data_IF_289899167798
#
_entry.id   IF_289899167798
#
_cell.length_a   1.000
_cell.length_b   1.000
_cell.length_c   1.000
_cell.angle_alpha   90.00
_cell.angle_beta   90.00
_cell.angle_gamma   90.00
#
_symmetry.space_group_name_H-M   'P 1'
#
loop_
_entity.id
_entity.type
_entity.pdbx_description
1 polymer ?
#
# COMPACT_ATOMS: atom_id res chain seq x y z
N UNK A 1 8.23 4.79 -19.98
CA UNK A 1 8.00 5.66 -19.12
C UNK A 1 7.55 4.41 -17.89
N UNK A 2 8.59 3.99 -16.78
CA UNK A 2 8.27 2.79 -16.17
C UNK A 2 7.93 3.27 -15.06
N UNK A 3 5.95 3.29 -14.78
CA UNK A 3 5.83 4.23 -13.91
C UNK A 3 5.87 3.80 -12.49
N UNK A 4 5.51 4.87 -11.15
CA UNK A 4 5.74 4.64 -10.09
C UNK A 4 4.85 3.67 -9.83
N UNK A 5 3.45 3.90 -10.54
CA UNK A 5 2.26 2.41 -10.18
C UNK A 5 2.52 1.18 -10.48
N UNK A 6 3.80 1.09 -11.64
CA UNK A 6 4.27 -0.48 -11.88
C UNK A 6 5.23 -0.97 -10.87
N UNK A 7 6.09 0.00 -10.21
CA UNK A 7 6.78 0.14 -8.90
C UNK A 7 5.88 -0.58 -7.80
N UNK A 8 4.87 0.15 -7.28
CA UNK A 8 3.91 0.21 -6.12
C UNK A 8 3.49 -1.48 -6.60
N UNK A 9 3.22 -1.86 -7.80
CA UNK A 9 2.43 -3.20 -7.72
C UNK A 9 3.34 -3.94 -7.62
N UNK A 10 4.34 -4.13 -7.81
CA UNK A 10 6.22 -5.21 -7.74
C UNK A 10 6.07 -5.12 -6.38
N UNK A 11 6.31 -3.83 -6.02
CA UNK A 11 6.48 -4.06 -4.20
C UNK A 11 5.42 -4.16 -3.50
N UNK A 12 4.57 -4.10 -3.67
CA UNK A 12 3.26 -4.51 -2.77
C UNK A 12 3.33 -5.37 -2.06
N UNK A 13 3.27 -6.17 -2.98
CA UNK A 13 3.11 -7.78 -2.40
C UNK A 13 4.31 -8.50 -1.49
N UNK A 14 5.26 -7.84 -1.73
CA UNK A 14 6.72 -7.85 -0.51
C UNK A 14 6.57 -7.21 0.83
N UNK A 15 6.04 -5.97 0.40
CA UNK A 15 5.22 -5.12 1.88
C UNK A 15 4.03 -5.36 2.36
N UNK A 16 3.30 -6.44 2.27
CA UNK A 16 2.06 -7.36 2.53
C UNK A 16 1.04 -5.93 2.71
N UNK A 17 0.65 -5.52 1.17
CA UNK A 17 -0.02 -4.95 1.31
C UNK A 17 -1.27 -5.81 0.70
N UNK A 18 -2.83 -5.75 1.33
CA UNK A 18 -3.46 -6.23 1.37
C UNK A 18 -4.02 -6.30 0.23
N UNK A 19 -5.04 -6.59 -0.05
CA UNK A 19 -5.48 -6.70 -1.59
C UNK A 19 -6.49 -5.63 -1.79
N UNK A 20 -7.19 -5.03 -0.83
CA UNK A 20 -8.16 -3.94 -0.80
C UNK A 20 -7.07 -2.49 -0.87
N UNK A 21 -6.08 -2.83 -0.01
CA UNK A 21 -4.90 -1.80 0.04
C UNK A 21 -4.65 -1.37 -1.48
N UNK A 22 -4.04 -2.57 -2.02
CA UNK A 22 -3.69 -2.42 -3.69
C UNK A 22 -4.67 -1.87 -4.67
N UNK A 23 -5.77 -2.62 -4.18
CA UNK A 23 -7.06 -1.71 -5.41
C UNK A 23 -7.02 -0.47 -4.99
N UNK A 24 -6.85 0.16 -3.80
CA UNK A 24 -7.18 1.67 -3.23
C UNK A 24 -6.49 2.60 -3.73
N UNK A 25 -5.42 1.95 -3.86
CA UNK A 25 -3.80 2.81 -4.80
C UNK A 25 -3.92 2.74 -5.75
N UNK A 26 -4.45 1.52 -6.64
CA UNK A 26 -4.89 1.20 -8.52
C UNK A 26 -6.04 1.93 -8.84
N UNK A 27 -6.72 2.36 -8.18
CA UNK A 27 -7.62 2.96 -8.19
C UNK A 27 -8.40 2.10 -8.93
N UNK A 28 -8.97 0.30 -8.83
CA UNK A 28 -9.70 -0.53 -9.22
C UNK A 28 -11.28 -0.04 -8.57
N UNK A 29 -12.13 0.77 -9.78
CA UNK A 29 -13.22 0.76 -9.80
C UNK A 29 -14.28 -0.64 -9.09
N UNK A 30 -14.64 -1.00 -8.08
CA UNK A 30 -15.23 -1.94 -8.00
C UNK A 30 -17.00 -1.45 -7.60
N UNK A 31 -18.03 -1.89 -8.51
CA UNK A 31 -18.93 -1.82 -9.22
C UNK A 31 -20.74 -2.39 -8.64
N UNK A 32 -19.79 -2.51 -6.99
CA UNK A 32 -20.70 -3.29 -6.28
C UNK A 32 -21.97 -2.51 -5.35
N UNK A 33 -23.34 -2.92 -5.56
CA UNK A 33 -24.31 -1.57 -5.14
C UNK A 33 -24.06 -0.95 -3.28
N UNK A 34 -23.43 -1.96 -2.74
CA UNK A 34 -23.55 -2.10 -1.31
C UNK A 34 -22.40 -0.99 -1.11
N UNK A 35 -21.51 -0.78 -1.84
CA UNK A 35 -19.93 0.45 -1.88
C UNK A 35 -20.29 1.51 -2.08
N UNK A 36 -21.76 2.19 -2.42
CA UNK A 36 -22.05 3.66 -2.49
C UNK A 36 -21.83 4.50 -0.85
N UNK A 37 -22.19 3.86 0.30
CA UNK A 37 -21.88 4.37 1.97
C UNK A 37 -20.02 4.20 1.86
N UNK A 38 -19.90 3.12 1.44
CA UNK A 38 -18.01 2.89 1.61
C UNK A 38 -17.15 4.07 0.62
N UNK A 39 -17.34 4.28 -0.38
CA UNK A 39 -16.90 5.31 -1.60
C UNK A 39 -17.66 7.03 -0.72
N UNK A 40 -18.23 7.18 -0.70
CA UNK A 40 -18.61 8.05 0.78
C UNK A 40 -17.49 8.60 1.95
N UNK A 41 -17.64 7.59 2.99
CA UNK A 41 -17.27 7.81 4.16
C UNK A 41 -15.93 7.35 4.27
N UNK A 42 -15.65 6.05 4.11
CA UNK A 42 -13.83 5.30 4.21
C UNK A 42 -12.94 5.55 2.98
N UNK A 43 -13.58 5.57 2.07
CA UNK A 43 -12.54 5.43 0.85
C UNK A 43 -11.87 6.74 0.99
N UNK A 44 -11.77 7.42 1.21
CA UNK A 44 -11.04 8.80 1.04
C UNK A 44 -10.01 8.72 2.44
N UNK A 45 -10.48 8.03 3.86
CA UNK A 45 -9.72 7.72 5.11
C UNK A 45 -9.11 6.46 4.65
N UNK A 46 -9.12 5.58 4.00
CA UNK A 46 -8.36 4.55 3.63
C UNK A 46 -7.20 4.89 2.58
N UNK A 47 -7.59 5.37 1.72
CA UNK A 47 -7.07 6.03 0.67
C UNK A 47 -5.63 6.80 0.92
N UNK A 48 -5.82 8.01 1.82
CA UNK A 48 -4.23 8.72 2.54
C UNK A 48 -4.18 7.25 3.46
N UNK A 49 -4.70 6.74 4.12
CA UNK A 49 -3.77 5.74 5.35
C UNK A 49 -2.55 4.85 4.25
N UNK A 50 -3.49 4.03 3.55
CA UNK A 50 -2.83 3.30 2.44
C UNK A 50 -1.74 3.90 1.70
N UNK A 51 -1.89 5.19 1.23
CA UNK A 51 -0.75 6.27 0.37
C UNK A 51 0.20 6.73 1.45
N UNK A 52 0.32 6.98 2.79
CA UNK A 52 0.84 7.11 4.24
C UNK A 52 2.28 5.96 4.36
N UNK A 53 1.23 5.09 4.15
CA UNK A 53 2.22 3.70 3.99
C UNK A 53 2.94 3.42 3.00
N UNK A 54 2.70 3.59 2.14
CA UNK A 54 3.34 3.47 0.93
C UNK A 54 4.55 4.70 0.69
N UNK A 55 4.20 5.78 1.15
CA UNK A 55 5.14 6.96 1.36
C UNK A 55 5.93 6.16 2.24
N UNK A 56 6.19 5.78 3.49
CA UNK A 56 6.95 5.05 4.46
C UNK A 56 7.71 4.92 4.02
N UNK A 57 7.10 3.50 2.72
CA UNK A 57 7.28 2.27 2.81
C UNK A 57 8.96 2.98 1.56
N UNK A 58 8.60 3.90 0.51
CA UNK A 58 9.61 4.45 -0.05
C UNK A 58 10.24 5.29 0.82
N UNK A 59 10.12 5.91 1.27
CA UNK A 59 11.07 6.75 2.29
C UNK A 59 12.56 5.54 2.67
N UNK A 60 11.69 4.59 3.14
CA UNK A 60 13.03 3.46 3.73
C UNK A 60 13.53 2.82 2.34
N UNK A 61 12.85 2.28 1.87
CA UNK A 61 13.48 1.65 0.16
C UNK A 61 14.62 3.17 -0.10
N UNK A 62 14.77 4.16 0.52
CA UNK A 62 15.52 5.00 -0.54
C UNK A 62 17.02 5.25 0.14
N UNK A 63 16.92 4.48 1.36
CA UNK A 63 18.12 4.93 2.33
C UNK A 63 19.23 3.48 2.09
N UNK A 64 20.45 3.69 2.41
CA UNK A 64 21.65 2.92 1.55
C UNK A 64 21.40 1.53 2.12
N UNK A 65 20.60 1.15 2.89
CA UNK A 65 20.22 -0.46 3.08
C UNK A 65 18.81 -0.57 3.38
N UNK A 66 17.61 0.03 2.84
CA UNK A 66 16.10 0.17 2.98
C UNK A 66 15.58 -1.17 2.89
N UNK A 67 16.19 -1.78 1.82
CA UNK A 67 15.46 -3.64 1.57
C UNK A 67 16.07 -3.89 2.91
N UNK A 68 17.15 -4.29 3.66
CA UNK A 68 17.50 -4.77 5.44
C UNK A 68 16.76 -4.33 6.09
N UNK A 69 16.30 -2.90 6.12
CA UNK A 69 15.49 -2.68 7.15
C UNK A 69 13.59 -2.62 6.99
N UNK A 70 13.47 -3.12 6.10
CA UNK A 70 12.14 -3.68 5.43
C UNK A 70 11.80 -4.83 5.98
N UNK A 71 13.13 -5.74 5.70
CA UNK A 71 12.52 -7.26 6.06
C UNK A 71 12.98 -7.04 7.67
N UNK A 72 13.53 -6.39 8.17
CA UNK A 72 13.93 -6.10 9.49
C UNK A 72 12.30 -5.56 10.49
N UNK A 73 11.52 -4.73 9.52
CA UNK A 73 10.71 -4.31 10.21
C UNK A 73 9.54 -5.49 9.96
N UNK A 74 9.49 -6.38 8.92
CA UNK A 74 8.29 -7.54 8.14
C UNK A 74 8.86 -8.26 9.19
N UNK A 75 9.82 -8.67 9.70
CA UNK A 75 9.91 -9.99 10.63
C UNK A 75 9.33 -9.21 12.28
N UNK A 76 9.63 -8.62 12.60
CA UNK A 76 9.29 -7.95 13.75
C UNK A 76 8.12 -8.04 13.99
N UNK A 77 6.81 -7.35 12.88
CA UNK A 77 5.52 -7.22 12.81
C UNK A 77 4.84 -8.94 12.90
N UNK A 78 5.74 -9.79 12.64
CA UNK A 78 5.42 -11.12 12.30
C UNK A 78 5.50 -12.17 13.50
N UNK A 79 6.59 -11.17 14.71
CA UNK A 79 6.67 -11.93 16.02
C UNK A 79 6.02 -11.39 17.05
N UNK A 80 5.16 -10.78 16.86
CA UNK A 80 4.04 -10.29 17.77
C UNK A 80 2.66 -11.10 17.57
#
# INVERSE_FOLDING_TARGET
MHDIRRTFKTLSGMLHFTENEKDIVNQHANKSIGKKHYARYDYIVEKRETTLKWEKAIQILLTKDGLTEINLIIEKERAL
#
